data_IF_510128692043
#
_entry.id   IF_510128692043
#
_cell.length_a   1.000
_cell.length_b   1.000
_cell.length_c   1.000
_cell.angle_alpha   90.00
_cell.angle_beta   90.00
_cell.angle_gamma   90.00
#
_symmetry.space_group_name_H-M   'P 1'
#
loop_
_entity.id
_entity.type
_entity.pdbx_description
1 polymer ?
#
# COMPACT_ATOMS: atom_id res chain seq x y z
N UNK A 1 -6.98 -9.77 29.46
CA UNK A 1 -7.22 -9.92 27.79
C UNK A 1 -7.50 -8.71 27.54
N UNK A 2 -6.68 -8.20 25.97
CA UNK A 2 -7.43 -7.33 25.23
C UNK A 2 -7.53 -7.19 24.25
N UNK A 3 -9.07 -7.03 23.69
CA UNK A 3 -9.85 -7.94 22.73
C UNK A 3 -9.85 -6.62 21.24
N UNK A 4 -8.61 -7.76 20.61
CA UNK A 4 -8.15 -6.99 19.33
C UNK A 4 -9.25 -6.92 18.36
N UNK A 5 -9.42 -5.78 17.21
CA UNK A 5 -10.21 -5.38 16.78
C UNK A 5 -9.91 -6.32 15.56
N UNK A 6 -10.73 -6.83 14.64
CA UNK A 6 -10.67 -8.02 13.35
C UNK A 6 -11.22 -7.39 12.16
N UNK A 7 -12.65 -6.61 12.40
CA UNK A 7 -13.65 -6.70 11.39
C UNK A 7 -12.96 -6.02 9.80
N UNK A 8 -12.57 -4.48 10.50
CA UNK A 8 -11.78 -3.52 9.28
C UNK A 8 -10.56 -4.46 8.72
N UNK A 9 -10.01 -5.15 9.72
CA UNK A 9 -8.42 -5.93 8.64
C UNK A 9 -8.80 -6.72 7.65
N UNK A 10 -9.88 -7.38 8.08
CA UNK A 10 -10.25 -8.76 7.40
C UNK A 10 -11.06 -8.37 5.94
N UNK A 11 -11.54 -7.08 6.18
CA UNK A 11 -12.47 -6.38 4.99
C UNK A 11 -11.26 -5.99 3.93
N UNK A 12 -10.53 -5.15 4.88
CA UNK A 12 -9.62 -4.24 3.47
C UNK A 12 -8.06 -5.14 3.34
N UNK A 13 -7.86 -6.18 3.93
CA UNK A 13 -7.23 -7.24 3.27
C UNK A 13 -7.50 -8.11 2.07
N UNK A 14 -8.75 -8.19 1.92
CA UNK A 14 -9.67 -9.20 0.91
C UNK A 14 -9.56 -7.84 -0.20
N UNK A 15 -9.94 -7.00 -0.33
CA UNK A 15 -9.57 -5.39 -1.07
C UNK A 15 -8.53 -5.59 -1.75
N UNK A 16 -7.40 -5.30 -0.66
CA UNK A 16 -6.15 -5.31 -1.18
C UNK A 16 -5.74 -6.74 -1.84
N UNK A 17 -6.07 -7.47 -1.71
CA UNK A 17 -5.81 -8.16 -2.88
C UNK A 17 -6.16 -8.74 -4.43
N UNK A 18 -7.49 -8.64 -4.12
CA UNK A 18 -8.51 -8.15 -5.16
C UNK A 18 -8.09 -7.11 -6.11
N UNK A 19 -7.76 -5.69 -5.60
CA UNK A 19 -7.50 -4.70 -6.25
C UNK A 19 -5.70 -4.89 -7.29
N UNK A 20 -4.90 -5.91 -6.48
CA UNK A 20 -3.81 -6.57 -6.66
C UNK A 20 -2.84 -5.67 -6.21
N UNK A 21 -2.74 -4.61 -5.24
CA UNK A 21 -1.99 -3.83 -4.61
C UNK A 21 -0.80 -5.57 -3.36
N UNK A 22 -1.25 -5.97 -3.13
CA UNK A 22 -0.46 -7.08 -2.70
C UNK A 22 0.43 -7.57 -3.57
N UNK A 23 0.09 -7.82 -4.59
CA UNK A 23 0.74 -8.71 -5.67
C UNK A 23 1.84 -7.50 -6.20
N UNK A 24 1.77 -6.70 -6.37
CA UNK A 24 2.29 -5.12 -6.96
C UNK A 24 3.25 -4.45 -5.85
N UNK A 25 3.22 -4.55 -4.80
CA UNK A 25 4.31 -4.58 -3.88
C UNK A 25 4.96 -5.58 -3.34
N UNK A 26 4.71 -7.01 -3.55
CA UNK A 26 5.67 -8.14 -3.40
C UNK A 26 6.25 -8.71 -4.59
N UNK A 27 6.22 -7.62 -5.63
CA UNK A 27 6.44 -7.51 -7.10
C UNK A 27 7.86 -7.22 -6.92
N UNK A 28 7.91 -5.64 -6.29
CA UNK A 28 9.13 -4.67 -6.30
C UNK A 28 9.66 -5.22 -4.60
N UNK A 29 8.84 -5.54 -3.84
CA UNK A 29 9.70 -6.38 -2.56
C UNK A 29 11.01 -7.49 -2.98
N UNK A 30 10.75 -7.89 -3.99
CA UNK A 30 11.51 -8.90 -4.67
C UNK A 30 12.55 -8.84 -4.79
N UNK A 31 13.27 -7.50 -5.48
CA UNK A 31 13.61 -6.70 -6.09
C UNK A 31 14.75 -6.23 -4.81
N UNK A 32 14.26 -5.92 -3.64
CA UNK A 32 15.05 -6.19 -2.67
C UNK A 32 15.07 -6.72 -1.27
N UNK A 33 15.66 -7.58 -0.99
CA UNK A 33 15.41 -8.10 0.12
C UNK A 33 15.39 -7.47 1.25
N UNK A 34 14.23 -7.51 1.61
CA UNK A 34 13.64 -7.09 3.02
C UNK A 34 13.66 -7.99 4.03
N UNK A 35 13.87 -7.90 5.29
CA UNK A 35 14.23 -8.82 6.35
C UNK A 35 12.64 -9.06 7.10
N UNK A 36 11.44 -8.21 6.13
CA UNK A 36 10.09 -8.07 7.09
C UNK A 36 9.54 -8.29 5.98
N UNK A 37 7.93 -8.19 5.87
CA UNK A 37 6.47 -8.17 5.34
C UNK A 37 6.67 -7.03 4.67
N UNK A 38 7.31 -6.61 3.80
CA UNK A 38 7.07 -5.30 3.04
C UNK A 38 5.65 -4.53 2.68
N UNK A 39 5.40 -5.72 2.20
CA UNK A 39 3.63 -5.30 1.85
C UNK A 39 3.08 -5.40 2.96
N UNK A 40 2.92 -6.09 3.99
CA UNK A 40 1.97 -6.00 5.33
C UNK A 40 2.42 -4.49 6.26
N UNK A 41 3.51 -3.92 6.56
CA UNK A 41 3.90 -2.56 6.55
C UNK A 41 2.66 -1.70 5.71
N UNK A 42 3.18 -1.30 4.35
CA UNK A 42 2.56 -0.82 3.66
C UNK A 42 0.95 -0.57 4.20
N UNK A 43 0.39 -1.84 4.53
CA UNK A 43 -0.75 -2.41 4.21
C UNK A 43 -1.19 -1.94 6.34
N UNK A 44 -0.37 -2.16 6.73
CA UNK A 44 -1.05 -1.49 8.21
C UNK A 44 -0.82 -0.29 8.00
N UNK A 45 -0.02 0.50 7.34
CA UNK A 45 0.33 2.05 7.34
C UNK A 45 -0.92 2.97 6.60
N UNK A 46 -1.49 1.90 5.65
CA UNK A 46 -2.85 2.41 4.84
C UNK A 46 -4.31 2.14 5.51
N UNK A 47 -4.21 0.79 6.47
CA UNK A 47 -5.42 0.73 7.68
C UNK A 47 -5.13 1.63 8.37
N UNK A 48 -4.33 2.18 9.18
CA UNK A 48 -4.39 3.32 10.25
C UNK A 48 -4.59 5.01 9.59
N UNK A 49 -4.18 5.13 8.07
CA UNK A 49 -4.93 6.47 7.53
C UNK A 49 -6.30 6.38 7.34
N UNK A 50 -6.85 5.05 7.24
CA UNK A 50 -8.10 5.33 6.52
C UNK A 50 -9.10 5.25 8.27
N UNK A 51 -8.73 5.05 9.43
CA UNK A 51 -9.66 4.38 10.31
C UNK A 51 -8.79 5.72 11.25
N UNK A 52 -7.73 6.00 11.60
CA UNK A 52 -7.36 6.93 12.66
C UNK A 52 -6.07 7.22 12.49
N UNK A 53 -6.22 8.40 11.01
CA UNK A 53 -5.35 9.14 10.39
C UNK A 53 -4.45 10.06 11.19
N UNK A 54 -2.99 9.64 11.62
CA UNK A 54 -1.76 10.22 12.83
C UNK A 54 -0.49 9.68 12.11
N UNK A 55 0.05 10.21 12.96
CA UNK A 55 1.63 10.44 12.53
C UNK A 55 1.66 8.37 12.85
N UNK A 56 3.49 7.93 12.14
CA UNK A 56 3.61 6.38 12.33
C UNK A 56 3.50 6.43 13.31
N UNK A 57 4.05 6.97 14.83
CA UNK A 57 4.05 6.30 16.22
C UNK A 57 3.21 6.22 16.49
N UNK A 58 2.06 7.19 16.23
CA UNK A 58 0.28 6.75 16.39
C UNK A 58 -0.08 5.81 15.40
N UNK A 59 0.53 5.22 14.62
CA UNK A 59 0.03 3.86 13.98
C UNK A 59 0.47 2.72 14.94
N UNK A 60 1.65 2.72 14.74
CA UNK A 60 2.48 1.52 15.86
C UNK A 60 1.04 1.33 16.99
N UNK A 61 1.22 2.11 17.91
CA UNK A 61 0.28 2.17 19.13
C UNK A 61 -1.35 1.56 18.33
N UNK A 62 -1.67 2.42 17.32
CA UNK A 62 -2.95 1.80 16.81
C UNK A 62 -3.20 0.64 16.17
N UNK A 63 -2.64 -0.18 15.65
CA UNK A 63 -2.12 -1.47 14.84
C UNK A 63 -1.81 -2.55 16.51
N UNK A 64 -1.25 -1.84 17.21
CA UNK A 64 -1.44 -3.05 18.42
C UNK A 64 -2.61 -3.74 18.83
N UNK A 65 -3.87 -2.58 18.59
CA UNK A 65 -5.45 -3.22 18.90
C UNK A 65 -6.21 -4.14 17.63
N UNK A 66 -4.87 -3.83 16.76
CA UNK A 66 -5.59 -4.99 15.14
C UNK A 66 -5.14 -5.79 14.75
N UNK A 67 -5.62 -7.17 14.73
CA UNK A 67 -4.61 -8.30 13.99
C UNK A 67 -4.76 -8.28 12.47
N UNK A 68 -3.30 -7.72 12.11
CA UNK A 68 -3.01 -7.48 10.75
C UNK A 68 -2.93 -9.35 10.68
N UNK A 69 -3.09 -9.90 9.74
CA UNK A 69 -2.61 -11.41 9.21
C UNK A 69 -1.59 -11.53 8.86
N UNK A 70 -0.77 -12.30 9.90
CA UNK A 70 0.92 -12.66 9.19
C UNK A 70 1.82 -11.83 9.80
N UNK A 71 1.49 -10.69 10.51
CA UNK A 71 1.90 -10.12 11.54
C UNK A 71 2.03 -9.84 13.05
N UNK A 72 2.76 -10.52 14.02
CA UNK A 72 2.72 -10.40 15.46
C UNK A 72 2.52 -8.83 15.61
N UNK A 73 3.49 -7.97 15.39
CA UNK A 73 4.06 -6.96 15.93
C UNK A 73 4.73 -6.49 14.72
N UNK A 74 4.57 -5.36 14.01
CA UNK A 74 4.97 -4.29 13.29
C UNK A 74 6.04 -3.16 14.57
N UNK A 75 7.26 -3.25 14.45
CA UNK A 75 7.98 -2.28 15.16
C UNK A 75 8.26 -1.06 14.12
N UNK A 76 8.16 0.49 15.31
CA UNK A 76 8.26 1.83 14.40
C UNK A 76 9.25 2.16 13.11
N UNK A 77 10.18 1.11 13.65
CA UNK A 77 11.59 1.22 12.69
C UNK A 77 11.07 1.13 11.42
N UNK A 78 10.32 -0.35 10.79
CA UNK A 78 9.77 -0.72 9.93
C UNK A 78 8.76 -0.27 9.00
N UNK A 79 7.75 0.81 9.71
CA UNK A 79 7.39 1.63 8.95
C UNK A 79 8.06 2.84 8.34
N UNK A 80 9.56 3.11 8.99
CA UNK A 80 10.15 4.37 8.46
C UNK A 80 10.76 3.73 7.39
N UNK A 81 11.31 2.60 7.32
CA UNK A 81 11.90 1.61 6.04
C UNK A 81 11.18 1.73 5.23
N UNK A 82 10.01 1.18 5.49
CA UNK A 82 8.77 0.81 4.68
C UNK A 82 8.04 2.11 3.42
N UNK A 83 8.34 3.42 4.14
CA UNK A 83 7.86 4.80 3.78
C UNK A 83 9.18 5.69 3.39
N UNK A 84 10.07 5.31 3.68
CA UNK A 84 11.45 5.49 2.99
C UNK A 84 11.83 4.85 1.43
N UNK A 85 11.39 3.62 1.59
CA UNK A 85 11.33 2.92 0.04
C UNK A 85 10.22 3.33 -0.36
N UNK A 86 8.94 3.88 -0.32
CA UNK A 86 7.93 4.42 -1.21
C UNK A 86 8.31 5.35 -1.72
N UNK A 87 8.88 6.54 -0.91
CA UNK A 87 9.08 7.71 -0.99
C UNK A 87 10.69 7.75 -1.91
N UNK A 88 11.52 6.80 -2.11
CA UNK A 88 12.52 6.78 -2.67
C UNK A 88 11.97 7.86 -4.43
N UNK A 89 13.11 8.91 -4.44
CA UNK A 89 13.06 9.46 -5.73
C UNK A 89 14.18 8.35 -6.79
N UNK A 90 13.43 8.43 -8.19
CA UNK A 90 13.55 8.18 -9.38
C UNK A 90 14.71 8.75 -10.04
N UNK A 91 15.28 7.50 -10.78
CA UNK A 91 16.42 8.62 -11.82
C UNK A 91 15.91 9.13 -12.67
N UNK A 92 16.55 10.31 -13.16
CA UNK A 92 16.03 11.74 -14.03
C UNK A 92 15.74 10.73 -15.51
N UNK A 93 14.58 11.26 -15.79
CA UNK A 93 14.19 10.28 -17.20
C UNK A 93 13.51 9.80 -17.04
N UNK A 94 12.77 8.98 -15.50
CA UNK A 94 11.90 7.97 -15.29
C UNK A 94 10.84 7.93 -15.83
N UNK A 95 10.20 7.32 -16.40
CA UNK A 95 8.74 7.05 -16.42
C UNK A 95 7.54 6.16 -15.38
N UNK A 96 7.27 6.64 -14.65
CA UNK A 96 6.86 7.74 -14.43
C UNK A 96 7.69 8.70 -13.64
N UNK A 97 7.84 9.95 -13.61
CA UNK A 97 8.46 11.00 -12.43
C UNK A 97 8.28 11.07 -11.71
N UNK A 98 9.22 11.25 -10.44
CA UNK A 98 8.72 11.81 -9.32
C UNK A 98 9.42 10.24 -8.27
N UNK A 99 8.79 9.51 -7.38
CA UNK A 99 9.25 8.23 -6.43
C UNK A 99 8.57 7.36 -6.63
N UNK A 100 8.99 6.11 -6.27
CA UNK A 100 8.82 4.90 -6.12
C UNK A 100 7.45 4.41 -6.22
N UNK A 101 6.52 5.08 -5.33
CA UNK A 101 4.97 5.05 -5.18
C UNK A 101 4.07 5.22 -6.63
N UNK A 102 4.80 6.43 -7.41
CA UNK A 102 4.05 6.55 -8.28
C UNK A 102 4.19 5.60 -9.22
N UNK A 103 5.67 4.96 -9.79
CA UNK A 103 5.43 3.43 -10.05
C UNK A 103 4.71 2.69 -9.87
N UNK A 104 4.46 2.29 -8.31
CA UNK A 104 3.67 1.15 -8.21
C UNK A 104 2.42 1.70 -8.73
N UNK A 105 1.71 3.12 -8.41
CA UNK A 105 0.57 3.98 -8.42
C UNK A 105 0.44 3.25 -10.47
N UNK A 106 1.45 3.79 -11.14
CA UNK A 106 1.08 3.37 -12.42
C UNK A 106 1.24 2.14 -13.34
N UNK A 107 1.59 0.77 -12.24
CA UNK A 107 1.54 -0.73 -12.39
C UNK A 107 0.17 -0.95 -12.18
N UNK A 108 -0.47 -0.64 -10.76
CA UNK A 108 -1.62 -0.44 -10.04
C UNK A 108 -3.00 -0.26 -11.34
N UNK A 109 -2.33 0.81 -11.85
CA UNK A 109 -3.49 1.70 -12.93
C UNK A 109 -3.52 0.70 -14.16
N UNK A 110 -2.28 0.21 -15.11
CA UNK A 110 -2.37 -0.89 -15.83
C UNK A 110 -2.51 -2.20 -15.21
N UNK A 111 -2.69 -2.67 -14.57
CA UNK A 111 -3.33 -3.73 -13.90
C UNK A 111 -4.65 -3.77 -14.23
N UNK A 112 -5.17 -3.34 -13.69
CA UNK A 112 -6.86 -2.76 -13.34
C UNK A 112 -7.40 -2.21 -14.95
N UNK A 113 -6.47 -2.13 -16.09
CA UNK A 113 -6.71 -1.03 -17.51
C UNK A 113 -7.72 -2.41 -18.04
N UNK A 114 -8.94 -2.72 -17.69
CA UNK A 114 -10.11 -3.55 -18.73
C UNK A 114 -9.98 -2.38 -19.90
N UNK A 115 -10.54 -3.52 -21.26
CA UNK A 115 -11.37 -3.54 -22.06
C UNK A 115 -12.39 -2.33 -22.33
N UNK A 116 -12.99 -1.87 -21.04
CA UNK A 116 -14.44 -1.32 -20.48
C UNK A 116 -14.10 -0.64 -19.96
N UNK A 117 -12.70 -0.25 -19.26
CA UNK A 117 -11.96 1.29 -18.69
C UNK A 117 -11.57 2.53 -20.05
N UNK A 118 -12.71 2.30 -21.24
CA UNK A 118 -12.14 3.27 -21.92
C UNK A 118 -12.94 4.55 -22.01
N UNK A 119 -11.84 5.34 -22.00
CA UNK A 119 -11.97 6.79 -22.19
C UNK A 119 -12.98 7.09 -23.44
N UNK A 120 -14.29 7.23 -22.95
CA UNK A 120 -15.23 7.86 -24.33
C UNK A 120 -15.22 9.07 -24.52
N UNK A 121 -14.58 9.46 -25.28
CA UNK A 121 -14.16 11.29 -25.67
C UNK A 121 -15.28 11.33 -27.04
N UNK A 122 -16.53 11.79 -26.39
CA UNK A 122 -17.62 12.29 -27.00
C UNK A 122 -17.10 13.79 -27.62
N UNK A 123 -16.96 13.94 -28.57
CA UNK A 123 -16.82 15.34 -29.62
C UNK A 123 -18.55 15.63 -29.90
N UNK A 124 -18.70 16.89 -29.08
CA UNK A 124 -19.91 17.44 -28.74
C UNK A 124 -19.78 18.23 -30.07
N UNK A 125 -20.24 18.57 -31.15
CA UNK A 125 -20.35 19.23 -32.54
C UNK A 125 -21.33 19.93 -32.13
N UNK A 126 -21.72 21.38 -31.68
CA UNK A 126 -22.49 22.14 -31.99
C UNK A 126 -22.57 23.43 -33.32
#
# INVERSE_FOLDING_TARGET
MATKKIGPALLFDKLWKEIGIKDVIEKFARQRRFEFSLERIIFGTVLHRLFSPGSDRAAEKWLGDYRIARVDKIPLRHFYRALAWLGEALPEGSHPPGYRKDVIAEELFFRRKDLFAQLNLVFFDF
#
